data_IF_432574574579
#
_entry.id   IF_432574574579
#
_cell.length_a   1.000
_cell.length_b   1.000
_cell.length_c   1.000
_cell.angle_alpha   90.00
_cell.angle_beta   90.00
_cell.angle_gamma   90.00
#
_symmetry.space_group_name_H-M   'P 1'
#
loop_
_entity.id
_entity.type
_entity.pdbx_description
1 polymer ?
#
# COMPACT_ATOMS: atom_id res chain seq x y z
N UNK A 1 -13.22 17.08 37.05
CA UNK A 1 -12.68 15.45 36.46
C UNK A 1 -13.49 15.36 35.16
N UNK A 2 -12.13 15.64 34.78
CA UNK A 2 -12.24 15.16 33.23
C UNK A 2 -11.84 13.98 32.82
N UNK A 3 -13.05 13.61 32.32
CA UNK A 3 -13.30 11.60 31.31
C UNK A 3 -12.43 11.90 30.34
N UNK A 4 -10.77 10.96 31.04
CA UNK A 4 -10.37 10.73 29.68
C UNK A 4 -11.22 9.91 28.71
N UNK A 5 -11.39 9.93 27.25
CA UNK A 5 -12.39 8.97 26.99
C UNK A 5 -11.23 8.42 26.27
N UNK A 6 -11.34 7.17 26.65
CA UNK A 6 -10.44 6.16 26.54
C UNK A 6 -11.29 5.20 25.28
N UNK A 7 -11.06 5.47 23.96
CA UNK A 7 -11.73 4.80 23.02
C UNK A 7 -10.62 3.94 22.79
N UNK A 8 -10.97 2.62 23.48
CA UNK A 8 -9.86 1.37 23.00
C UNK A 8 -10.02 1.20 21.08
N UNK A 9 -8.76 1.59 20.92
CA UNK A 9 -8.84 1.69 19.45
C UNK A 9 -8.68 -0.07 19.11
N UNK A 10 -9.86 -0.39 18.22
CA UNK A 10 -10.54 -1.00 17.48
C UNK A 10 -9.48 -1.82 16.69
N UNK A 11 -9.85 -2.61 15.89
CA UNK A 11 -9.48 -3.15 14.35
C UNK A 11 -9.93 -2.03 13.80
N UNK A 12 -9.31 -0.63 13.19
CA UNK A 12 -9.46 0.18 12.16
C UNK A 12 -9.41 -0.51 10.82
N UNK A 13 -10.63 -0.50 10.14
CA UNK A 13 -10.62 -0.85 8.62
C UNK A 13 -10.76 0.15 7.78
N UNK A 14 -9.57 0.64 7.20
CA UNK A 14 -9.83 1.52 6.19
C UNK A 14 -9.48 1.31 3.98
N UNK A 15 -10.25 2.07 3.42
CA UNK A 15 -9.68 2.00 2.29
C UNK A 15 -8.44 2.72 2.19
N UNK A 16 -7.45 1.88 0.89
CA UNK A 16 -6.08 2.48 0.62
C UNK A 16 -5.91 1.92 -0.74
N UNK A 17 -5.22 2.96 -1.46
CA UNK A 17 -4.66 3.01 -2.79
C UNK A 17 -3.57 3.33 -2.66
N UNK A 18 -3.13 2.15 -3.28
CA UNK A 18 -1.41 1.73 -3.50
C UNK A 18 -0.89 1.96 -5.03
N UNK A 19 -0.02 2.64 -5.39
CA UNK A 19 0.57 3.08 -6.72
C UNK A 19 1.93 2.60 -6.60
N UNK A 20 1.98 2.29 -7.88
CA UNK A 20 3.98 1.93 -8.01
C UNK A 20 4.56 3.49 -8.35
N UNK A 21 5.32 3.63 -7.67
CA UNK A 21 6.26 4.47 -7.18
C UNK A 21 7.47 4.68 -8.71
N UNK A 22 7.98 3.62 -8.95
CA UNK A 22 8.78 3.84 -10.12
C UNK A 22 7.89 4.02 -11.39
N UNK A 23 6.45 3.80 -11.75
CA UNK A 23 6.07 3.95 -13.09
C UNK A 23 5.37 5.93 -12.69
N UNK A 24 5.24 6.32 -11.67
CA UNK A 24 5.22 7.68 -11.46
C UNK A 24 6.28 8.60 -11.43
N UNK A 25 6.96 7.89 -11.04
CA UNK A 25 8.58 8.52 -11.60
C UNK A 25 9.18 8.55 -13.19
N UNK A 26 8.55 6.69 -13.84
CA UNK A 26 9.15 6.91 -15.69
C UNK A 26 7.93 7.73 -16.10
N UNK A 27 6.90 8.42 -15.56
CA UNK A 27 6.01 9.12 -16.34
C UNK A 27 5.92 9.96 -16.25
N UNK A 28 6.71 10.89 -15.05
CA UNK A 28 7.48 11.95 -14.71
C UNK A 28 8.26 12.69 -15.80
N UNK A 29 8.90 11.15 -16.12
CA UNK A 29 10.24 11.41 -16.99
C UNK A 29 10.17 10.88 -18.33
N UNK A 30 8.41 11.04 -19.29
CA UNK A 30 8.29 10.69 -19.98
C UNK A 30 8.71 9.66 -20.93
N UNK A 31 8.94 8.70 -19.82
CA UNK A 31 9.00 6.83 -20.49
C UNK A 31 8.18 6.10 -20.65
N UNK A 32 6.88 6.44 -19.77
CA UNK A 32 5.36 5.72 -20.02
C UNK A 32 4.66 6.54 -19.99
N UNK A 33 3.25 6.50 -20.77
CA UNK A 33 1.69 7.52 -20.44
C UNK A 33 1.50 7.30 -18.75
N UNK A 34 1.37 8.33 -18.48
CA UNK A 34 0.75 8.60 -17.26
C UNK A 34 -0.67 7.65 -16.89
N UNK A 35 -1.27 6.95 -17.96
CA UNK A 35 -2.53 5.83 -18.21
C UNK A 35 -1.85 4.71 -17.54
N UNK A 36 -0.72 4.87 -17.73
CA UNK A 36 -0.03 3.32 -17.72
C UNK A 36 0.57 3.10 -15.90
N UNK A 37 0.39 4.24 -15.35
CA UNK A 37 0.41 3.55 -13.96
C UNK A 37 -0.63 2.88 -13.58
N UNK A 38 0.63 1.49 -13.03
CA UNK A 38 -0.24 0.58 -12.06
C UNK A 38 -0.94 1.30 -10.80
N UNK A 39 -1.88 1.06 -10.10
CA UNK A 39 -2.45 1.09 -9.00
C UNK A 39 -3.15 0.29 -8.85
N UNK A 40 -3.64 0.08 -7.02
CA UNK A 40 -4.27 -1.22 -6.53
C UNK A 40 -5.24 -0.10 -5.60
N UNK A 41 -6.42 -0.40 -5.43
CA UNK A 41 -7.65 0.03 -4.61
C UNK A 41 -7.45 -0.83 -3.81
N UNK A 42 -7.87 -1.23 -2.37
CA UNK A 42 -7.88 -2.06 -1.63
C UNK A 42 -9.07 -1.54 -0.50
N UNK A 43 -10.55 -2.57 -0.39
CA UNK A 43 -11.44 -1.67 0.19
C UNK A 43 -11.53 -1.38 1.55
N UNK A 44 -11.09 -2.30 2.16
CA UNK A 44 -10.67 -3.18 3.01
C UNK A 44 -9.19 -3.46 3.72
N UNK A 45 -8.64 -2.73 4.51
CA UNK A 45 -7.03 -2.70 4.94
C UNK A 45 -7.29 -2.58 6.32
N UNK A 46 -6.74 -3.95 7.72
CA UNK A 46 -6.51 -3.34 8.74
C UNK A 46 -5.02 -2.60 9.16
N UNK A 47 -5.54 -1.47 9.67
CA UNK A 47 -4.56 -0.81 9.92
C UNK A 47 -3.78 -1.22 11.39
N UNK A 48 -2.57 -1.12 10.53
CA UNK A 48 -1.34 -1.88 12.12
C UNK A 48 -0.52 -0.72 12.15
N UNK A 49 -0.56 -0.15 13.00
CA UNK A 49 -0.14 1.02 13.69
C UNK A 49 2.23 0.47 14.17
N UNK A 50 2.11 -0.63 14.45
CA UNK A 50 3.01 -1.42 14.49
C UNK A 50 4.43 -1.97 13.94
N UNK A 51 3.39 -1.54 12.66
CA UNK A 51 4.18 -2.09 10.76
C UNK A 51 5.10 -1.30 10.25
N UNK A 52 6.40 -1.30 10.29
CA UNK A 52 7.27 -0.28 9.21
C UNK A 52 7.09 -0.58 8.23
N UNK A 53 6.66 -2.23 7.16
CA UNK A 53 6.97 -2.36 6.05
C UNK A 53 5.55 -2.76 5.80
N UNK A 54 4.90 -2.31 4.53
CA UNK A 54 3.43 -3.43 4.18
C UNK A 54 4.11 -4.74 3.77
N UNK A 55 3.12 -5.70 4.26
CA UNK A 55 2.49 -6.78 3.75
C UNK A 55 1.86 -6.77 2.97
N UNK A 56 2.12 -7.27 0.98
CA UNK A 56 1.24 -7.43 0.30
C UNK A 56 1.30 -8.88 0.10
N UNK A 57 -0.24 -9.48 -0.55
CA UNK A 57 -0.61 -10.87 -1.23
C UNK A 57 0.07 -11.27 -2.51
N UNK A 58 0.63 -12.39 -3.04
CA UNK A 58 1.31 -12.06 -4.10
C UNK A 58 0.95 -11.65 -5.75
N UNK A 59 -0.69 -11.43 -5.52
CA UNK A 59 -1.55 -11.40 -6.58
C UNK A 59 -1.63 -9.83 -6.72
N UNK A 60 -1.47 -9.13 -5.47
CA UNK A 60 -1.53 -7.27 -5.37
C UNK A 60 0.17 -6.85 -6.01
N UNK A 61 1.10 -7.72 -5.31
CA UNK A 61 2.64 -7.84 -5.86
C UNK A 61 2.46 -7.61 -7.89
N UNK A 62 2.08 -9.11 -7.54
CA UNK A 62 2.03 -9.00 -9.73
C UNK A 62 1.31 -7.89 -10.51
N UNK A 63 -0.06 -6.99 -9.91
CA UNK A 63 -0.62 -6.17 -10.34
C UNK A 63 0.35 -4.92 -10.12
N UNK A 64 0.71 -4.47 -9.22
CA UNK A 64 1.85 -3.51 -9.13
C UNK A 64 3.25 -3.87 -10.10
N UNK A 65 3.32 -5.17 -10.56
CA UNK A 65 4.18 -4.88 -11.16
C UNK A 65 5.57 -4.85 -10.07
N UNK A 66 5.68 -5.01 -9.17
CA UNK A 66 6.55 -5.33 -8.41
C UNK A 66 7.68 -6.67 -8.17
N UNK A 67 8.59 -6.36 -8.65
CA UNK A 67 9.18 -7.66 -8.46
C UNK A 67 9.65 -8.08 -6.72
N UNK A 68 9.61 -9.58 -6.66
CA UNK A 68 9.63 -10.12 -4.98
C UNK A 68 11.08 -9.89 -5.48
N UNK A 69 11.94 -9.55 -4.32
CA UNK A 69 13.69 -9.86 -3.81
C UNK A 69 13.40 -11.39 -4.00
N UNK A 70 14.34 -12.03 -4.56
CA UNK A 70 14.68 -13.73 -4.51
C UNK A 70 15.22 -13.61 -3.08
N UNK A 71 14.45 -14.51 -2.10
CA UNK A 71 15.23 -14.81 -1.14
C UNK A 71 16.14 -16.03 -1.27
N UNK A 72 17.61 -15.86 -1.73
CA UNK A 72 18.67 -16.76 -1.72
C UNK A 72 18.27 -17.04 -0.44
N UNK A 73 18.02 -18.43 0.19
CA UNK A 73 18.28 -19.48 1.13
C UNK A 73 19.30 -20.14 0.73
#
# INVERSE_FOLDING_TARGET
MEKKQTNPMGKVFTPLTIINRADESAAARGFISPSEIRSVTLPKVLVDTGATTLCLPANIIDRLGLDLPEMSV
#
